data_IF_390305502010
#
_entry.id   IF_390305502010
#
_cell.length_a   1.000
_cell.length_b   1.000
_cell.length_c   1.000
_cell.angle_alpha   90.00
_cell.angle_beta   90.00
_cell.angle_gamma   90.00
#
_symmetry.space_group_name_H-M   'P 1'
#
loop_
_entity.id
_entity.type
_entity.pdbx_description
1 polymer ?
#
# COMPACT_ATOMS: atom_id res chain seq x y z
N UNK A 1 16.10 17.70 2.31
CA UNK A 1 16.26 16.47 0.96
C UNK A 1 14.67 16.06 1.56
N UNK A 2 13.59 15.72 0.70
CA UNK A 2 12.05 15.92 1.09
C UNK A 2 12.27 14.19 1.48
N UNK A 3 11.56 14.68 2.65
CA UNK A 3 10.98 13.26 3.20
C UNK A 3 9.78 12.65 2.76
N UNK A 4 9.61 11.18 2.52
CA UNK A 4 8.96 10.17 2.10
C UNK A 4 8.45 9.13 3.36
N UNK A 5 7.04 8.72 3.84
CA UNK A 5 6.69 8.13 4.86
C UNK A 5 6.23 6.69 3.81
N UNK A 6 6.60 5.51 4.08
CA UNK A 6 6.17 4.29 3.75
C UNK A 6 5.53 3.57 4.42
N UNK A 7 3.95 3.41 4.61
CA UNK A 7 3.13 2.59 5.74
C UNK A 7 3.12 0.92 5.07
N UNK A 8 3.83 0.06 5.82
CA UNK A 8 3.91 -1.09 5.92
C UNK A 8 2.62 -2.10 6.22
N UNK A 9 2.02 -2.43 5.94
CA UNK A 9 0.68 -3.76 5.99
C UNK A 9 1.00 -4.91 6.00
N UNK A 10 2.16 -5.43 6.86
CA UNK A 10 2.30 -7.09 7.31
C UNK A 10 2.79 -8.05 5.85
N UNK A 11 2.62 -7.82 4.75
CA UNK A 11 2.48 -8.45 3.28
C UNK A 11 3.32 -8.23 2.15
N UNK A 12 3.93 -6.93 2.50
CA UNK A 12 4.79 -7.14 0.65
C UNK A 12 5.92 -6.37 0.91
N UNK A 13 7.01 -7.03 1.75
CA UNK A 13 8.57 -6.35 1.76
C UNK A 13 9.11 -6.71 0.62
N UNK A 14 8.90 -7.39 -0.24
CA UNK A 14 9.46 -7.38 -1.30
C UNK A 14 9.12 -6.69 -2.40
N UNK A 15 7.75 -6.52 -3.03
CA UNK A 15 7.20 -5.02 -3.78
C UNK A 15 7.90 -3.93 -3.43
N UNK A 16 8.14 -3.82 -1.87
CA UNK A 16 8.96 -2.50 -1.61
C UNK A 16 9.80 -2.08 -1.52
N UNK A 17 10.93 -3.08 -1.98
CA UNK A 17 12.39 -3.13 -2.14
C UNK A 17 12.74 -2.15 -3.62
N UNK A 18 12.36 -2.22 -4.47
CA UNK A 18 12.29 -1.70 -5.55
C UNK A 18 12.07 -0.31 -5.49
N UNK A 19 10.92 0.12 -4.85
CA UNK A 19 10.44 1.30 -4.38
C UNK A 19 11.33 2.14 -3.89
N UNK A 20 11.26 1.50 -2.53
CA UNK A 20 12.75 1.49 -1.73
C UNK A 20 14.13 2.20 -1.95
N UNK A 21 14.84 1.23 -2.83
CA UNK A 21 16.23 1.72 -3.86
C UNK A 21 16.10 2.82 -4.87
N UNK A 22 15.01 3.21 -5.48
CA UNK A 22 14.59 4.45 -5.94
C UNK A 22 14.54 5.59 -5.50
N UNK A 23 13.70 5.68 -3.81
CA UNK A 23 13.73 6.42 -3.88
C UNK A 23 14.84 6.63 -2.59
N UNK A 24 15.33 6.33 -2.30
CA UNK A 24 16.71 6.65 -1.22
C UNK A 24 17.42 7.10 -1.13
N UNK A 25 18.20 7.26 -2.39
CA UNK A 25 18.98 8.30 -3.18
C UNK A 25 18.90 9.66 -3.10
N UNK A 26 17.14 9.90 -2.98
CA UNK A 26 16.68 11.25 -3.19
C UNK A 26 15.91 11.97 -2.08
N UNK A 27 15.49 10.98 -1.47
CA UNK A 27 14.49 11.22 -0.39
C UNK A 27 15.05 10.80 0.91
N UNK A 28 14.60 10.90 2.28
CA UNK A 28 14.64 10.75 3.49
C UNK A 28 13.59 9.86 3.82
N UNK A 29 13.68 8.47 4.16
CA UNK A 29 12.50 7.45 4.27
C UNK A 29 12.29 7.00 5.33
N UNK A 30 11.24 7.46 5.59
CA UNK A 30 10.73 6.97 7.02
C UNK A 30 9.59 5.70 6.84
N UNK A 31 9.77 4.69 7.82
CA UNK A 31 8.86 3.38 7.69
C UNK A 31 8.28 3.49 8.89
N UNK A 32 6.76 3.03 8.49
CA UNK A 32 5.88 2.89 9.92
C UNK A 32 5.16 1.09 9.13
N UNK A 33 5.07 0.82 10.27
CA UNK A 33 3.68 -0.45 9.93
C UNK A 33 2.98 -0.49 11.67
N UNK A 34 2.03 -1.40 11.13
CA UNK A 34 1.24 -1.80 12.41
C UNK A 34 1.81 -2.71 13.73
N UNK A 35 2.81 -3.64 13.09
CA UNK A 35 3.76 -4.40 14.12
C UNK A 35 4.46 -3.88 14.83
N UNK A 36 4.77 -2.42 14.39
CA UNK A 36 5.99 -2.11 14.92
C UNK A 36 7.14 -2.58 13.61
N UNK A 37 8.64 -3.05 14.27
CA UNK A 37 9.35 -3.36 14.00
C UNK A 37 9.55 -4.73 13.08
N UNK A 38 10.11 -5.23 11.93
CA UNK A 38 9.96 -5.71 11.17
C UNK A 38 8.71 -7.41 11.47
N UNK A 39 7.55 -6.48 10.83
CA UNK A 39 6.49 -7.15 10.39
C UNK A 39 6.49 -8.53 9.59
N UNK A 40 5.76 -9.38 9.93
CA UNK A 40 5.50 -10.64 8.97
C UNK A 40 5.59 -10.49 7.08
N UNK A 41 6.43 -10.67 7.09
CA UNK A 41 6.37 -10.82 5.13
C UNK A 41 5.37 -12.39 4.52
N UNK A 42 4.55 -11.94 3.59
CA UNK A 42 4.16 -12.83 3.00
C UNK A 42 4.85 -13.83 2.27
N UNK A 43 5.04 -15.51 2.33
CA UNK A 43 6.03 -16.11 2.26
C UNK A 43 5.52 -16.39 0.18
N UNK A 44 4.41 -15.99 -0.14
CA UNK A 44 4.22 -16.30 -1.43
C UNK A 44 5.01 -15.32 -2.32
N UNK A 45 5.17 -14.18 -1.14
CA UNK A 45 5.41 -13.01 -2.51
C UNK A 45 7.70 -13.60 -2.01
N UNK A 46 7.71 -13.84 -0.81
CA UNK A 46 9.43 -14.57 -1.16
C UNK A 46 9.40 -15.47 -2.28
N UNK A 47 8.89 -16.57 -2.35
CA UNK A 47 8.96 -17.53 -3.26
C UNK A 47 8.69 -17.05 -4.73
N UNK A 48 7.97 -15.64 -4.94
CA UNK A 48 7.63 -15.10 -5.99
C UNK A 48 9.23 -13.99 -6.51
N UNK A 49 9.64 -13.38 -5.42
CA UNK A 49 10.89 -12.25 -5.63
C UNK A 49 12.55 -13.51 -5.24
N UNK A 50 12.05 -14.93 -5.13
CA UNK A 50 13.50 -15.79 -4.47
C UNK A 50 14.94 -15.30 -5.30
N UNK A 51 14.52 -14.86 -6.14
CA UNK A 51 15.91 -15.02 -7.18
C UNK A 51 15.70 -13.34 -7.75
N UNK A 52 15.09 -12.36 -7.14
CA UNK A 52 15.47 -11.20 -7.25
C UNK A 52 16.21 -10.02 -6.03
N UNK A 53 17.90 -10.10 -6.45
CA UNK A 53 18.43 -9.31 -5.77
C UNK A 53 18.47 -8.42 -4.97
N UNK A 54 17.48 -7.55 -5.48
CA UNK A 54 17.22 -6.09 -4.50
C UNK A 54 16.31 -6.70 -3.40
N UNK A 55 14.89 -7.56 -3.83
CA UNK A 55 14.18 -7.97 -2.66
C UNK A 55 14.78 -8.80 -1.83
N UNK A 56 15.94 -9.60 -2.08
CA UNK A 56 17.13 -10.03 -1.02
C UNK A 56 17.93 -9.14 -0.14
N UNK A 57 18.37 -8.14 -0.99
CA UNK A 57 19.05 -6.91 -0.19
C UNK A 57 18.24 -6.63 1.02
N UNK A 58 16.83 -5.71 0.26
CA UNK A 58 15.96 -5.20 1.27
C UNK A 58 15.37 -6.09 2.76
N UNK A 59 15.19 -7.49 2.22
CA UNK A 59 14.91 -8.00 3.56
C UNK A 59 15.89 -8.25 4.39
N UNK A 60 17.13 -8.70 4.04
CA UNK A 60 18.68 -8.72 4.97
C UNK A 60 18.99 -6.99 5.88
N UNK A 61 18.15 -6.53 5.10
CA UNK A 61 18.84 -4.88 5.47
C UNK A 61 17.91 -4.62 7.30
N UNK A 62 19.40 -4.77 8.13
CA UNK A 62 19.03 -4.35 9.56
C UNK A 62 18.40 -2.71 9.74
N UNK A 63 18.67 -2.19 9.07
CA UNK A 63 18.24 -0.62 9.40
C UNK A 63 17.12 -0.46 8.86
N UNK A 64 16.35 -1.37 7.90
CA UNK A 64 15.27 -1.26 7.25
C UNK A 64 14.09 -1.99 8.29
N UNK A 65 15.20 -2.68 8.74
CA UNK A 65 14.03 -3.99 9.55
C UNK A 65 13.92 -3.41 11.43
N UNK A 66 14.61 -2.31 11.78
CA UNK A 66 14.41 -1.71 12.67
C UNK A 66 14.23 -0.51 12.92
N UNK A 67 13.78 0.17 11.37
CA UNK A 67 13.27 1.41 11.31
C UNK A 67 11.78 1.64 11.37
N UNK A 68 10.79 0.74 11.55
CA UNK A 68 9.46 0.52 11.19
C UNK A 68 9.11 1.33 12.72
N UNK A 69 8.32 2.67 12.81
CA UNK A 69 7.74 2.73 13.84
C UNK A 69 6.22 1.86 14.19
N UNK A 70 6.30 1.84 15.43
CA UNK A 70 5.08 1.16 15.76
C UNK A 70 3.87 2.39 15.75
N UNK A 71 3.07 2.48 14.07
CA UNK A 71 1.60 2.87 14.58
C UNK A 71 0.62 2.44 15.44
N UNK A 72 0.74 2.85 16.40
CA UNK A 72 -1.07 2.16 16.86
C UNK A 72 -2.04 1.20 16.56
N UNK A 73 -2.17 -0.19 16.96
CA UNK A 73 -3.00 -1.09 16.38
C UNK A 73 -3.42 -1.42 14.94
N UNK A 74 -2.27 -0.44 13.63
CA UNK A 74 -3.14 -0.77 12.55
C UNK A 74 -3.34 -2.13 12.07
N UNK A 75 -4.46 -2.74 11.64
CA UNK A 75 -4.84 -3.69 11.20
C UNK A 75 -4.32 -4.65 9.97
N UNK A 76 -4.42 -5.55 9.63
CA UNK A 76 -4.25 -5.93 8.43
C UNK A 76 -4.42 -5.63 7.45
N UNK A 77 -3.86 -5.65 5.98
CA UNK A 77 -3.90 -4.77 4.80
C UNK A 77 -5.45 -4.81 4.57
N UNK A 78 -6.29 -5.60 4.98
CA UNK A 78 -7.76 -5.49 4.80
C UNK A 78 -8.97 -4.94 5.90
N UNK A 79 -8.14 -4.50 6.84
CA UNK A 79 -8.59 -3.36 7.99
C UNK A 79 -8.40 -2.02 7.82
N UNK A 80 -7.10 -1.84 7.23
CA UNK A 80 -6.48 -0.38 6.67
C UNK A 80 -7.95 0.46 6.05
N UNK A 81 -7.95 0.23 5.17
CA UNK A 81 -9.42 0.60 4.47
C UNK A 81 -10.53 1.53 5.58
N UNK A 82 -11.00 0.42 6.66
CA UNK A 82 -11.91 1.27 7.71
C UNK A 82 -11.10 1.83 8.63
N UNK A 83 -9.92 1.95 9.10
CA UNK A 83 -9.23 2.37 10.12
C UNK A 83 -9.12 3.76 10.02
N UNK A 84 -10.11 4.21 11.07
CA UNK A 84 -9.88 5.81 11.72
C UNK A 84 -8.66 6.61 11.14
N UNK A 85 -7.13 5.67 11.82
CA UNK A 85 -6.13 6.54 12.03
C UNK A 85 -5.15 6.43 10.61
N UNK A 86 -5.17 5.18 9.74
CA UNK A 86 -5.07 5.55 8.63
C UNK A 86 -5.66 6.11 7.58
N UNK A 87 -6.96 6.56 7.93
CA UNK A 87 -8.02 7.84 7.04
C UNK A 87 -7.53 8.66 7.22
N UNK A 88 -6.67 9.25 8.88
CA UNK A 88 -7.06 10.48 9.46
C UNK A 88 -5.49 11.05 8.95
N UNK A 89 -4.33 10.13 8.70
CA UNK A 89 -3.17 9.79 8.44
C UNK A 89 -3.08 10.36 7.05
N UNK A 90 -3.56 9.61 6.05
CA UNK A 90 -3.68 10.01 4.51
C UNK A 90 -4.44 11.17 4.45
N UNK A 91 -5.53 11.41 5.11
CA UNK A 91 -6.09 13.05 4.84
C UNK A 91 -5.13 14.03 5.36
N UNK A 92 -4.38 13.79 6.18
CA UNK A 92 -3.31 14.73 6.65
C UNK A 92 -2.31 15.26 5.83
N UNK A 93 -1.88 13.81 5.10
CA UNK A 93 -0.84 13.93 3.39
C UNK A 93 -1.94 14.91 2.43
N UNK A 94 -2.89 13.93 1.67
CA UNK A 94 -3.58 14.43 0.72
C UNK A 94 -4.07 15.72 0.80
N UNK A 95 -4.70 16.08 1.84
CA UNK A 95 -5.73 17.88 2.05
C UNK A 95 -4.70 18.87 1.55
N UNK A 96 -3.20 18.98 2.56
CA UNK A 96 -2.43 20.21 2.08
C UNK A 96 -1.81 20.10 0.61
N UNK A 97 -1.76 18.45 -0.56
CA UNK A 97 -1.58 19.13 -1.41
C UNK A 97 0.08 17.94 -1.73
N UNK A 98 0.01 17.53 -0.47
CA UNK A 98 1.64 16.15 -0.53
C UNK A 98 0.94 14.77 -1.51
N UNK A 99 2.16 14.70 -1.67
CA UNK A 99 2.19 13.16 -2.43
C UNK A 99 1.13 11.80 -2.16
N UNK A 100 0.37 11.40 -2.69
CA UNK A 100 0.14 10.02 -2.01
C UNK A 100 -0.13 8.90 -2.60
N UNK A 101 1.00 8.38 -2.88
CA UNK A 101 0.30 6.80 -3.77
C UNK A 101 0.11 5.63 -2.36
N UNK A 102 -0.15 4.42 -3.47
CA UNK A 102 0.10 3.40 -3.13
C UNK A 102 -0.39 2.50 -4.49
N UNK A 103 0.25 0.82 -3.84
CA UNK A 103 0.33 0.18 -5.07
C UNK A 103 -0.58 -1.40 -5.14
N UNK A 104 -0.81 -2.14 -6.05
CA UNK A 104 -1.19 -3.48 -6.04
C UNK A 104 -2.86 -3.39 -4.83
N UNK A 105 -2.96 -3.48 -3.40
CA UNK A 105 -3.98 -3.93 -2.73
C UNK A 105 -3.83 -3.00 -1.77
N UNK A 106 -2.83 -1.95 -1.68
CA UNK A 106 -2.30 -1.30 -1.13
C UNK A 106 -3.44 0.24 -1.31
N UNK A 107 -3.97 0.10 -2.49
CA UNK A 107 -4.78 1.34 -2.93
C UNK A 107 -5.93 1.48 -2.14
N UNK A 108 -6.64 -0.10 -1.68
CA UNK A 108 -7.41 -0.19 -0.85
C UNK A 108 -7.61 0.96 0.66
N UNK A 109 -6.24 0.63 0.74
CA UNK A 109 -6.33 2.00 2.46
C UNK A 109 -6.32 3.20 2.33
N UNK A 110 -6.60 3.83 0.84
CA UNK A 110 -6.97 4.97 0.65
C UNK A 110 -8.48 4.85 0.16
N UNK A 111 -9.69 4.20 0.46
CA UNK A 111 -10.85 4.34 0.04
C UNK A 111 -11.72 5.00 1.13
N UNK A 112 -11.21 5.09 2.34
CA UNK A 112 -12.09 6.10 3.15
C UNK A 112 -11.64 7.51 2.60
N UNK A 113 -10.43 8.11 2.16
CA UNK A 113 -9.65 9.23 2.08
C UNK A 113 -10.60 10.15 1.15
N UNK A 114 -10.75 11.57 1.95
CA UNK A 114 -11.17 12.52 1.50
C UNK A 114 -10.53 13.75 0.68
N UNK A 115 -11.03 14.92 0.09
CA UNK A 115 -10.60 16.66 0.27
C UNK A 115 -11.01 17.08 1.37
N UNK A 116 -10.70 18.03 1.43
CA UNK A 116 -10.88 19.17 2.20
C UNK A 116 -12.76 19.31 2.30
N UNK A 117 -13.32 19.11 1.11
CA UNK A 117 -14.91 18.83 0.81
C UNK A 117 -15.65 17.75 0.81
N UNK A 118 -14.81 16.73 1.81
CA UNK A 118 -15.31 15.28 2.12
C UNK A 118 -15.37 14.78 0.73
N UNK A 119 -15.08 15.16 -0.37
CA UNK A 119 -15.14 13.91 -1.49
C UNK A 119 -14.30 13.04 -1.84
N UNK A 120 -14.78 11.81 -2.30
CA UNK A 120 -13.37 10.90 -2.35
C UNK A 120 -12.33 10.99 -3.23
N UNK A 121 -10.84 10.89 -2.86
CA UNK A 121 -10.01 10.87 -3.39
C UNK A 121 -9.77 10.78 -5.28
N UNK A 122 -10.63 9.51 -4.89
CA UNK A 122 -10.67 8.73 -6.63
C UNK A 122 -11.62 9.44 -7.41
N UNK A 123 -12.52 10.45 -6.65
CA UNK A 123 -14.02 10.72 -7.82
C UNK A 123 -13.08 11.95 -8.58
N UNK A 124 -13.51 10.98 -9.87
CA UNK A 124 -13.35 11.50 -11.50
C UNK A 124 -11.46 11.68 -11.77
N UNK A 125 -10.76 10.59 -11.11
CA UNK A 125 -9.55 10.47 -11.36
C UNK A 125 -9.27 8.90 -11.79
N UNK A 126 -7.85 8.98 -12.63
CA UNK A 126 -7.75 7.69 -13.25
C UNK A 126 -7.30 6.97 -12.40
N UNK A 127 -6.97 5.60 -11.41
CA UNK A 127 -6.58 5.06 -11.09
C UNK A 127 -6.56 3.66 -11.43
N UNK A 128 -5.53 3.30 -10.88
CA UNK A 128 -5.15 1.19 -10.99
C UNK A 128 -5.09 1.03 -9.40
N UNK A 129 -5.14 -0.25 -9.38
CA UNK A 129 -4.77 -1.03 -8.06
C UNK A 129 -5.28 -2.64 -8.75
N UNK A 130 -5.07 -3.39 -7.78
CA UNK A 130 -5.60 -5.01 -7.54
C UNK A 130 -7.12 -5.24 -8.16
N UNK A 131 -6.82 -6.45 -9.32
CA UNK A 131 -8.27 -6.11 -9.95
C UNK A 131 -8.76 -6.98 -9.91
N UNK A 132 -10.19 -6.99 -9.93
CA UNK A 132 -10.99 -8.09 -9.75
C UNK A 132 -10.46 -9.85 -9.94
N UNK A 133 -10.16 -9.20 -11.57
CA UNK A 133 -9.86 -10.83 -12.40
C UNK A 133 -8.26 -11.05 -11.73
N UNK A 134 -7.72 -10.63 -11.24
CA UNK A 134 -6.10 -10.88 -10.49
C UNK A 134 -6.59 -11.54 -8.94
N UNK A 135 -7.48 -11.06 -8.45
CA UNK A 135 -8.21 -11.49 -7.01
C UNK A 135 -9.04 -13.22 -7.57
N UNK A 136 -9.91 -13.29 -8.16
CA UNK A 136 -10.02 -14.53 -8.94
C UNK A 136 -8.93 -15.17 -9.03
N UNK A 137 -7.89 -15.26 -9.83
CA UNK A 137 -6.49 -15.82 -10.26
C UNK A 137 -6.23 -16.63 -9.20
N UNK A 138 -6.00 -16.17 -7.96
CA UNK A 138 -5.28 -16.21 -6.69
C UNK A 138 -6.40 -16.69 -5.43
N UNK A 139 -8.13 -17.36 -6.04
CA UNK A 139 -9.26 -17.55 -4.97
C UNK A 139 -9.68 -16.66 -3.83
N UNK A 140 -8.54 -15.68 -4.03
CA UNK A 140 -8.81 -14.73 -2.44
C UNK A 140 -9.94 -13.94 -2.55
N UNK A 141 -10.50 -13.97 -3.29
CA UNK A 141 -11.87 -13.35 -3.61
C UNK A 141 -12.94 -13.06 -2.31
N UNK A 142 -12.88 -14.24 -1.39
CA UNK A 142 -13.64 -14.21 -0.17
C UNK A 142 -12.70 -13.73 1.04
N UNK A 143 -11.13 -13.72 0.93
CA UNK A 143 -10.74 -13.27 2.22
C UNK A 143 -10.63 -11.63 1.84
N UNK A 144 -10.95 -11.19 0.88
CA UNK A 144 -10.47 -9.73 1.02
C UNK A 144 -12.41 -8.77 1.19
N UNK A 145 -12.27 -8.09 2.02
CA UNK A 145 -13.61 -7.11 2.69
C UNK A 145 -14.57 -6.45 2.28
N UNK A 146 -14.01 -6.30 0.54
CA UNK A 146 -14.73 -5.64 -0.79
C UNK A 146 -13.54 -5.63 -1.97
N UNK A 147 -13.72 -5.73 -3.02
CA UNK A 147 -13.39 -5.73 -4.27
C UNK A 147 -13.00 -4.38 -4.46
N UNK A 148 -11.50 -4.23 -4.23
CA UNK A 148 -11.16 -2.63 -4.63
C UNK A 148 -11.06 -2.24 -6.09
N UNK A 149 -10.99 -3.01 -6.82
CA UNK A 149 -11.79 -2.34 -8.44
C UNK A 149 -13.01 -1.85 -8.01
N UNK A 150 -14.41 -2.06 -7.84
CA UNK A 150 -15.79 -2.33 -7.44
C UNK A 150 -15.52 -1.25 -6.55
N UNK A 151 -14.78 -0.94 -5.44
CA UNK A 151 -14.74 0.20 -4.75
C UNK A 151 -14.60 1.29 -5.06
N UNK A 152 -13.30 1.76 -6.11
CA UNK A 152 -12.76 2.58 -6.48
C UNK A 152 -14.03 3.14 -7.63
N UNK A 153 -14.18 2.46 -8.45
CA UNK A 153 -15.62 2.42 -9.38
C UNK A 153 -16.89 3.52 -8.41
N UNK A 154 -17.02 2.85 -7.21
CA UNK A 154 -18.03 3.09 -6.72
C UNK A 154 -18.04 4.79 -6.41
N UNK A 155 -16.78 5.16 -5.88
CA UNK A 155 -16.34 6.16 -4.87
C UNK A 155 -16.13 6.86 -6.37
N UNK A 156 -16.19 7.03 -7.57
CA UNK A 156 -16.69 7.49 -9.22
C UNK A 156 -14.88 7.59 -9.51
N UNK A 157 -14.23 6.51 -9.10
CA UNK A 157 -12.96 6.79 -10.18
C UNK A 157 -13.12 6.07 -11.34
N UNK A 158 -12.23 6.59 -12.24
CA UNK A 158 -12.22 5.70 -13.65
C UNK A 158 -11.29 4.79 -13.19
N UNK A 159 -11.77 3.46 -13.26
CA UNK A 159 -10.41 2.52 -12.73
C UNK A 159 -10.20 2.08 -13.99
N UNK A 160 -8.68 1.66 -14.27
CA UNK A 160 -8.05 0.98 -15.46
C UNK A 160 -7.28 -0.15 -14.89
N UNK A 161 -6.79 -1.06 -16.03
CA UNK A 161 -6.09 -2.12 -15.79
C UNK A 161 -5.67 -2.91 -17.15
N UNK A 162 -4.58 -3.74 -17.08
CA UNK A 162 -3.85 -4.10 -18.14
C UNK A 162 -4.92 -5.44 -18.71
N UNK A 163 -4.85 -5.74 -20.13
CA UNK A 163 -5.30 -6.42 -20.95
C UNK A 163 -5.31 -7.82 -20.46
N UNK A 164 -3.97 -8.36 -19.76
CA UNK A 164 -3.87 -9.56 -19.02
C UNK A 164 -3.49 -9.18 -17.54
N UNK A 165 -4.02 -10.23 -16.43
CA UNK A 165 -3.45 -10.35 -14.95
C UNK A 165 -1.82 -11.08 -15.81
N UNK A 166 -0.94 -10.47 -14.58
CA UNK A 166 0.27 -10.54 -14.37
C UNK A 166 0.92 -11.63 -15.18
#
# INVERSE_FOLDING_TARGET
MPSVLFVFTLTTKTLSAHLYYVLAPHATIDIASPNGANPPVDEGSVKMFENDPESLKFLANETIKGQAHQCQEAPRMFDLPVDPVNIKLANEFYRPGKIVSAVCHGVAALVGVTDTQGKSIFAGKNVTGFSNAEEEILSKTKDVPFSTEDRIISLGGKYTKADKPF
#
